data_IF_240231091657
#
_entry.id   IF_240231091657
#
_cell.length_a   1.000
_cell.length_b   1.000
_cell.length_c   1.000
_cell.angle_alpha   90.00
_cell.angle_beta   90.00
_cell.angle_gamma   90.00
#
_symmetry.space_group_name_H-M   'P 1'
#
loop_
_entity.id
_entity.type
_entity.pdbx_description
1 polymer ?
#
# COMPACT_ATOMS: atom_id res chain seq x y z
N UNK A 1 10.40 11.03 -27.51
CA UNK A 1 9.52 10.23 -26.77
C UNK A 1 8.94 10.36 -25.68
N UNK A 2 7.50 9.91 -25.70
CA UNK A 2 6.26 10.36 -25.03
C UNK A 2 6.54 9.51 -23.80
N UNK A 3 6.70 10.06 -22.63
CA UNK A 3 6.77 9.99 -20.74
C UNK A 3 5.15 9.38 -20.68
N UNK A 4 4.55 8.13 -21.77
CA UNK A 4 2.95 8.28 -21.04
C UNK A 4 2.79 7.84 -19.49
N UNK A 5 2.62 9.00 -18.75
CA UNK A 5 2.20 9.27 -17.41
C UNK A 5 0.68 8.83 -17.28
N UNK A 6 1.49 7.38 -16.33
CA UNK A 6 0.10 6.11 -15.83
C UNK A 6 -0.39 7.16 -14.94
N UNK A 7 -1.89 7.65 -15.60
CA UNK A 7 -2.74 8.20 -14.95
C UNK A 7 -3.41 7.32 -13.60
N UNK A 8 -2.56 7.50 -12.56
CA UNK A 8 -3.14 6.67 -11.53
C UNK A 8 -4.48 6.87 -10.78
N UNK A 9 -5.33 6.00 -10.89
CA UNK A 9 -6.97 6.23 -10.34
C UNK A 9 -6.44 7.19 -9.04
N UNK A 10 -6.88 8.08 -8.23
CA UNK A 10 -7.02 8.47 -7.48
C UNK A 10 -7.95 7.74 -6.03
N UNK A 11 -7.66 8.26 -5.02
CA UNK A 11 -8.60 8.02 -4.05
C UNK A 11 -10.19 8.41 -4.30
N UNK A 12 -10.24 9.49 -5.05
CA UNK A 12 -11.59 10.50 -4.79
C UNK A 12 -12.63 9.78 -6.16
N UNK A 13 -11.30 9.18 -7.20
CA UNK A 13 -11.83 8.87 -8.53
C UNK A 13 -12.51 7.11 -8.14
N UNK A 14 -12.15 6.51 -6.53
CA UNK A 14 -13.30 5.23 -6.46
C UNK A 14 -14.32 5.33 -5.90
N UNK A 15 -15.05 4.57 -6.58
CA UNK A 15 -16.25 3.98 -6.59
C UNK A 15 -17.20 4.29 -4.62
N UNK A 16 -17.92 4.67 -4.53
CA UNK A 16 -18.54 4.78 -3.45
C UNK A 16 -18.25 4.07 -2.41
N UNK A 17 -19.14 2.98 -2.55
CA UNK A 17 -18.83 1.72 -2.13
C UNK A 17 -17.45 1.15 -1.65
N UNK A 18 -16.52 1.45 -2.28
CA UNK A 18 -15.06 0.84 -1.82
C UNK A 18 -14.49 2.06 -1.15
N UNK A 19 -14.53 3.07 -1.40
CA UNK A 19 -14.34 4.29 -0.18
C UNK A 19 -15.25 3.86 1.07
N UNK A 20 -16.30 3.50 0.78
CA UNK A 20 -16.97 3.17 1.89
C UNK A 20 -17.09 1.90 2.88
N UNK A 21 -16.50 0.54 2.21
CA UNK A 21 -15.67 -0.45 2.81
C UNK A 21 -14.59 0.13 3.60
N UNK A 22 -12.99 0.59 3.07
CA UNK A 22 -12.44 1.62 3.07
C UNK A 22 -11.88 2.34 4.43
N UNK A 23 -13.26 3.11 4.90
CA UNK A 23 -13.97 4.02 6.11
C UNK A 23 -14.30 3.20 6.95
N UNK A 24 -15.06 1.95 6.84
CA UNK A 24 -15.47 1.09 7.72
C UNK A 24 -14.23 0.36 8.31
N UNK A 25 -13.19 0.02 7.30
CA UNK A 25 -12.33 -1.00 8.07
C UNK A 25 -11.52 0.14 9.03
N UNK A 26 -11.13 1.24 8.36
CA UNK A 26 -10.38 2.21 9.37
C UNK A 26 -11.44 2.91 11.05
N UNK A 27 -12.86 2.63 10.74
CA UNK A 27 -13.83 2.75 11.77
C UNK A 27 -13.96 4.45 11.82
N UNK A 28 -13.53 5.10 10.61
CA UNK A 28 -13.49 6.76 10.36
C UNK A 28 -13.39 7.06 9.12
N UNK A 29 -13.78 8.32 8.43
CA UNK A 29 -14.08 8.66 7.39
C UNK A 29 -12.85 9.46 7.08
N UNK A 30 -12.25 9.06 5.64
CA UNK A 30 -11.32 9.58 5.54
C UNK A 30 -11.57 11.19 4.84
N UNK A 31 -10.87 12.13 5.35
CA UNK A 31 -10.67 13.68 5.13
C UNK A 31 -9.49 14.13 4.34
N UNK A 32 -8.40 13.37 4.27
CA UNK A 32 -7.13 13.71 2.99
C UNK A 32 -6.70 12.40 2.83
N UNK A 33 -6.47 12.69 0.89
CA UNK A 33 -6.12 11.08 0.61
C UNK A 33 -4.97 11.99 -0.30
N UNK A 34 -3.77 11.56 -0.53
CA UNK A 34 -2.17 11.31 -1.35
C UNK A 34 -1.91 10.85 -1.89
N UNK A 35 -2.35 10.67 -2.91
CA UNK A 35 -1.62 9.66 -4.43
C UNK A 35 -0.06 9.99 -4.35
N UNK A 36 0.57 8.37 -3.82
CA UNK A 36 1.70 8.39 -4.23
C UNK A 36 1.72 8.10 -6.10
N UNK A 37 3.43 9.08 -6.25
CA UNK A 37 3.97 8.33 -7.74
C UNK A 37 4.66 6.92 -7.75
N UNK A 38 5.09 6.56 -6.83
CA UNK A 38 5.74 5.61 -6.35
C UNK A 38 5.62 4.05 -6.57
N UNK A 39 6.21 3.32 -7.29
CA UNK A 39 5.44 1.93 -7.20
C UNK A 39 4.76 1.13 -9.12
N UNK A 40 4.59 -0.01 -8.88
CA UNK A 40 4.62 -0.84 -10.44
C UNK A 40 3.10 -1.07 -10.45
N UNK A 41 2.13 -0.95 -9.46
CA UNK A 41 0.67 -1.45 -9.87
C UNK A 41 0.36 0.02 -10.41
N UNK A 42 -0.86 -0.32 -11.73
CA UNK A 42 -1.99 0.70 -11.81
C UNK A 42 -2.94 0.95 -11.41
N UNK A 43 -3.29 0.34 -10.49
CA UNK A 43 -4.19 0.78 -8.88
C UNK A 43 -4.05 2.51 -8.71
N UNK A 44 -4.60 2.79 -7.77
CA UNK A 44 -4.58 3.34 -6.28
C UNK A 44 -3.60 3.57 -5.66
N UNK A 45 -2.74 4.42 -5.08
CA UNK A 45 -1.71 4.08 -3.71
C UNK A 45 -1.63 5.12 -3.33
N UNK A 46 -2.18 5.45 -1.77
CA UNK A 46 -3.05 6.33 -1.36
C UNK A 46 -2.15 6.89 -0.01
N UNK A 47 -1.54 7.33 0.54
CA UNK A 47 -1.59 7.71 2.05
C UNK A 47 -2.78 8.56 2.21
N UNK A 48 -3.96 8.21 3.32
CA UNK A 48 -5.03 8.67 3.81
C UNK A 48 -4.69 8.90 5.38
N UNK A 49 -5.54 10.26 5.49
CA UNK A 49 -5.47 10.79 7.11
C UNK A 49 -7.30 10.78 7.17
N UNK A 50 -7.59 10.42 8.39
CA UNK A 50 -9.01 10.00 8.74
C UNK A 50 -9.38 11.38 10.20
N UNK A 51 -10.65 11.82 9.98
CA UNK A 51 -11.36 12.87 10.51
C UNK A 51 -10.69 12.79 12.35
N UNK A 52 -10.16 12.08 12.97
CA UNK A 52 -9.53 11.49 14.01
C UNK A 52 -8.33 11.75 13.78
N UNK A 53 -7.47 11.69 12.89
CA UNK A 53 -5.98 12.21 12.78
C UNK A 53 -5.42 11.21 12.40
N UNK A 54 -6.10 9.37 12.67
CA UNK A 54 -5.33 8.47 12.31
C UNK A 54 -4.75 8.40 10.51
N UNK A 55 -3.92 7.93 10.34
CA UNK A 55 -3.30 7.60 8.84
C UNK A 55 -3.14 6.38 8.90
N UNK A 56 -3.44 5.98 6.84
CA UNK A 56 -2.98 4.66 6.74
C UNK A 56 -2.59 4.75 5.11
N UNK A 57 -2.23 3.12 4.47
CA UNK A 57 -1.74 3.82 3.79
C UNK A 57 -2.82 2.57 2.64
N UNK A 58 -3.76 3.34 1.67
CA UNK A 58 -4.23 2.27 0.48
C UNK A 58 -4.24 2.07 -0.41
N UNK A 59 -3.70 0.68 -1.02
CA UNK A 59 -4.40 0.35 -2.23
C UNK A 59 -5.22 -0.22 -2.81
N UNK A 60 -5.55 0.44 -4.39
CA UNK A 60 -6.78 -0.11 -4.87
C UNK A 60 -6.97 -0.50 -6.04
N UNK A 61 -7.49 -1.55 -6.97
CA UNK A 61 -7.31 -2.02 -8.10
C UNK A 61 -8.84 -3.01 -8.59
N UNK A 62 -8.86 -2.77 -9.52
CA UNK A 62 -10.13 -3.95 -10.61
C UNK A 62 -9.49 -3.90 -11.70
N UNK A 63 -10.03 -5.42 -12.34
CA UNK A 63 -9.88 -5.67 -13.51
C UNK A 63 -9.38 -4.59 -14.68
N UNK A 64 -10.26 -3.41 -14.59
CA UNK A 64 -10.62 -2.18 -15.50
C UNK A 64 -9.45 -1.78 -15.82
N UNK A 65 -8.46 -1.01 -14.45
CA UNK A 65 -7.05 -0.76 -14.29
C UNK A 65 -6.26 -1.72 -14.98
N UNK A 66 -6.04 -3.27 -14.72
CA UNK A 66 -5.25 -4.23 -14.87
C UNK A 66 -5.87 -5.50 -14.80
N UNK A 67 -6.06 -6.73 -15.32
CA UNK A 67 -6.64 -7.99 -15.23
C UNK A 67 -6.01 -8.64 -13.98
N UNK A 68 -4.54 -8.47 -14.70
CA UNK A 68 -3.73 -9.80 -13.18
C UNK A 68 -3.80 -9.03 -11.79
N UNK A 69 -4.00 -7.66 -11.46
CA UNK A 69 -3.56 -7.07 -10.58
C UNK A 69 -3.87 -7.61 -9.63
N UNK A 70 -5.91 -7.19 -9.41
CA UNK A 70 -6.63 -7.47 -8.18
C UNK A 70 -6.06 -9.26 -8.07
N UNK A 71 -5.82 -10.19 -8.30
CA UNK A 71 -5.11 -11.26 -8.01
C UNK A 71 -3.30 -10.94 -7.56
N UNK A 72 -2.87 -10.02 -7.42
CA UNK A 72 -1.58 -9.54 -6.90
C UNK A 72 -1.90 -9.07 -5.66
N UNK A 73 -2.96 -8.32 -5.41
CA UNK A 73 -3.51 -7.68 -4.38
C UNK A 73 -4.10 -8.71 -3.27
N UNK A 74 -4.89 -9.25 -3.79
CA UNK A 74 -5.10 -10.67 -2.72
C UNK A 74 -3.91 -11.16 -2.18
N UNK A 75 -3.26 -11.89 -2.97
CA UNK A 75 -2.04 -12.52 -2.67
C UNK A 75 -0.79 -12.05 -1.55
N UNK A 76 -0.68 -10.39 -1.52
CA UNK A 76 -0.31 -9.46 -1.02
C UNK A 76 -0.84 -8.83 0.74
N UNK A 77 -2.40 -9.21 0.46
CA UNK A 77 -3.30 -8.75 1.65
C UNK A 77 -2.86 -10.31 2.36
N UNK A 78 -3.24 -11.65 1.61
CA UNK A 78 -2.92 -12.65 2.27
C UNK A 78 -1.18 -12.81 3.29
N UNK A 79 -0.42 -12.38 1.96
CA UNK A 79 1.34 -12.85 2.92
C UNK A 79 0.80 -11.82 3.72
N UNK A 80 0.78 -10.34 3.80
CA UNK A 80 0.86 -9.56 4.93
C UNK A 80 0.12 -9.58 6.15
N UNK A 81 -0.90 -10.45 5.69
CA UNK A 81 -1.41 -11.15 7.58
C UNK A 81 -0.72 -11.94 8.00
N UNK A 82 -0.33 -12.61 7.39
CA UNK A 82 0.70 -13.48 7.94
C UNK A 82 2.18 -13.42 8.19
N UNK A 83 2.23 -11.67 8.55
CA UNK A 83 3.66 -11.44 8.75
C UNK A 83 3.14 -11.52 10.15
N UNK A 84 4.51 -12.01 10.83
CA UNK A 84 4.50 -11.82 12.13
C UNK A 84 4.42 -10.18 12.10
N UNK A 85 3.88 -9.59 13.50
CA UNK A 85 3.92 -8.01 14.34
C UNK A 85 4.97 -7.90 14.36
N UNK A 86 6.00 -8.35 14.25
CA UNK A 86 7.13 -7.76 14.50
C UNK A 86 8.01 -7.23 13.55
N UNK A 87 7.55 -8.04 12.43
CA UNK A 87 8.04 -7.71 10.95
C UNK A 87 8.54 -6.23 10.64
N UNK A 88 9.48 -5.41 10.35
CA UNK A 88 9.52 -4.41 9.97
C UNK A 88 8.86 -4.08 8.48
N UNK A 89 7.53 -4.54 8.34
CA UNK A 89 6.95 -4.05 7.35
C UNK A 89 5.50 -3.42 7.91
N UNK A 90 4.50 -2.94 6.83
CA UNK A 90 3.03 -2.25 6.99
C UNK A 90 2.50 -3.55 7.60
N UNK A 91 1.59 -3.15 8.54
CA UNK A 91 0.91 -4.13 8.82
C UNK A 91 -0.72 -4.10 8.13
N UNK A 92 -1.33 -5.31 7.43
CA UNK A 92 -2.39 -5.37 7.28
C UNK A 92 -3.43 -4.73 8.20
N UNK A 93 -4.25 -3.37 7.78
CA UNK A 93 -5.41 -3.21 8.87
C UNK A 93 -6.86 -3.96 8.75
N UNK A 94 -7.01 -4.25 7.08
CA UNK A 94 -7.67 -4.82 6.74
C UNK A 94 -7.82 -5.03 5.28
N UNK A 95 -9.43 -5.51 4.41
CA UNK A 95 -8.87 -5.61 2.84
C UNK A 95 -10.49 -5.72 2.46
N UNK A 96 -10.91 -5.06 1.54
CA UNK A 96 -11.85 -4.83 0.87
C UNK A 96 -11.82 -5.99 -0.62
N UNK A 97 -12.86 -7.04 -0.40
CA UNK A 97 -12.38 -7.76 -1.57
C UNK A 97 -14.22 -7.64 -1.79
N UNK A 98 -14.79 -7.29 -3.49
CA UNK A 98 -16.39 -7.46 -3.93
C UNK A 98 -16.31 -8.31 -5.17
N UNK A 99 -14.92 -9.20 -5.28
CA UNK A 99 -14.71 -9.85 -6.47
C UNK A 99 -14.51 -8.91 -7.56
N UNK A 100 -14.99 -7.79 -7.92
CA UNK A 100 -14.54 -6.56 -8.78
C UNK A 100 -13.43 -5.57 -8.20
N UNK A 101 -13.46 -4.72 -6.93
CA UNK A 101 -12.40 -4.40 -6.95
C UNK A 101 -11.56 -4.98 -5.43
N UNK A 102 -10.16 -4.90 -5.23
CA UNK A 102 -9.57 -5.13 -4.34
C UNK A 102 -9.07 -3.78 -3.76
N UNK A 103 -9.12 -3.72 -2.34
CA UNK A 103 -8.46 -2.79 -1.78
C UNK A 103 -7.82 -3.51 -0.44
N UNK A 104 -6.59 -2.77 -0.23
CA UNK A 104 -5.85 -3.28 0.98
C UNK A 104 -5.73 -2.03 1.72
N UNK A 105 -5.79 -2.12 3.14
CA UNK A 105 -6.05 -0.77 4.01
C UNK A 105 -4.31 -1.36 4.46
N UNK A 106 -3.34 -0.57 4.84
CA UNK A 106 -2.34 -1.26 5.57
C UNK A 106 -1.57 0.19 6.56
N UNK A 107 -0.62 -0.25 7.68
CA UNK A 107 -0.41 1.43 8.41
C UNK A 107 0.49 2.09 7.66
N UNK A 108 0.38 3.06 7.99
CA UNK A 108 0.99 4.07 7.23
C UNK A 108 2.69 4.40 8.00
N UNK A 109 3.64 4.03 7.52
CA UNK A 109 4.57 4.38 7.11
C UNK A 109 5.23 5.63 7.24
N UNK A 110 5.88 6.28 8.06
CA UNK A 110 6.13 7.54 8.39
C UNK A 110 7.92 7.64 7.35
N UNK A 111 7.56 7.31 6.60
CA UNK A 111 9.06 6.98 5.59
C UNK A 111 9.00 7.99 4.33
N UNK A 112 9.75 8.12 3.67
CA UNK A 112 10.34 8.49 2.59
C UNK A 112 10.99 7.35 1.24
N UNK A 113 10.55 7.45 0.07
CA UNK A 113 11.24 6.85 -0.69
C UNK A 113 13.31 7.33 -0.63
N UNK A 114 14.46 6.47 -0.79
CA UNK A 114 15.76 6.93 -0.99
C UNK A 114 15.62 7.90 -2.01
N UNK A 115 17.11 9.21 -2.00
CA UNK A 115 16.87 9.78 -3.32
C UNK A 115 17.59 9.09 -4.34
N UNK A 116 17.79 9.53 -5.79
CA UNK A 116 18.69 8.77 -6.97
C UNK A 116 19.64 10.49 -7.33
N UNK A 117 20.43 10.03 -7.54
CA UNK A 117 21.62 9.33 -6.91
C UNK A 117 21.60 8.93 -5.36
N UNK A 118 21.74 7.91 -5.26
CA UNK A 118 21.67 7.22 -4.21
C UNK A 118 22.64 8.14 -2.60
N UNK A 119 22.72 7.88 -1.59
CA UNK A 119 23.12 8.80 -0.43
C UNK A 119 23.98 7.70 0.43
N UNK A 120 24.98 7.84 1.15
CA UNK A 120 25.82 6.76 1.43
C UNK A 120 24.80 6.33 2.54
N UNK A 121 23.97 7.32 3.51
CA UNK A 121 23.33 7.03 4.54
C UNK A 121 22.21 6.45 4.47
N UNK A 122 21.70 6.41 3.07
CA UNK A 122 20.12 5.68 2.60
C UNK A 122 20.64 4.42 2.35
N UNK A 123 22.05 4.15 1.58
CA UNK A 123 21.87 3.12 1.33
C UNK A 123 21.79 2.34 2.34
N UNK A 124 22.78 2.78 3.13
CA UNK A 124 23.44 1.91 4.47
C UNK A 124 21.85 1.56 5.50
N UNK A 125 21.16 2.47 5.14
CA UNK A 125 19.80 2.51 5.74
C UNK A 125 19.16 1.44 5.52
N UNK A 126 18.90 1.16 3.85
CA UNK A 126 18.07 -0.11 3.23
C UNK A 126 18.68 -0.83 3.47
N UNK A 127 20.41 -1.34 3.42
CA UNK A 127 21.04 -2.83 3.81
C UNK A 127 20.87 -3.10 4.94
N UNK A 128 20.29 -2.07 6.25
CA UNK A 128 20.49 -2.51 7.43
C UNK A 128 19.09 -3.24 7.40
N UNK A 129 18.01 -2.76 6.57
CA UNK A 129 16.65 -3.28 6.87
C UNK A 129 16.60 -4.39 6.38
N UNK A 130 17.66 -4.59 4.95
CA UNK A 130 17.30 -6.26 4.08
C UNK A 130 17.51 -6.99 5.31
N UNK A 131 18.75 -6.53 5.84
CA UNK A 131 19.21 -7.62 6.85
C UNK A 131 18.84 -8.08 8.09
N UNK A 132 17.85 -7.02 8.67
CA UNK A 132 17.04 -7.61 9.77
C UNK A 132 15.83 -8.49 9.20
N UNK A 133 15.25 -7.90 7.78
CA UNK A 133 14.49 -8.96 7.22
C UNK A 133 14.51 -10.28 6.56
N UNK A 134 15.79 -10.45 6.26
CA UNK A 134 15.92 -11.55 6.08
C UNK A 134 16.48 -12.26 7.49
N UNK A 135 16.90 -11.97 8.57
CA UNK A 135 16.80 -12.43 9.83
C UNK A 135 15.51 -12.67 10.38
N UNK A 136 14.52 -11.93 10.54
CA UNK A 136 13.25 -12.12 11.08
C UNK A 136 12.25 -12.91 9.79
N UNK A 137 12.70 -13.34 8.28
CA UNK A 137 11.87 -13.68 8.03
C UNK A 137 11.70 -14.89 6.70
N UNK A 138 13.76 -15.55 7.03
CA UNK A 138 14.23 -16.36 6.65
C UNK A 138 13.22 -17.39 7.62
N UNK A 139 12.22 -18.65 6.78
CA UNK A 139 11.90 -19.85 7.62
C UNK A 139 13.02 -20.52 7.47
N UNK A 140 13.18 -20.22 8.75
CA UNK A 140 14.65 -21.15 9.30
C UNK A 140 14.23 -22.64 9.53
N UNK A 141 14.20 -23.26 8.48
CA UNK A 141 14.54 -24.79 8.48
C UNK A 141 13.10 -25.84 8.35
#
# INVERSE_FOLDING_TARGET
MQVTTKNRLRWAELPHDVRSAVEEILGDRVVEAVSQSGGYSPGTADRIRTASGRRAFVKAVSPAQNPDTPTMHRAEARITAALPGYAPTPRLLGCHDDGHWVALVLTDVDGRHPVTPWRVHELEAVLAALERMSATHTPAR
#
